data_IF_745577828445
#
_entry.id   IF_745577828445
#
_cell.length_a   1.000
_cell.length_b   1.000
_cell.length_c   1.000
_cell.angle_alpha   90.00
_cell.angle_beta   90.00
_cell.angle_gamma   90.00
#
_symmetry.space_group_name_H-M   'P 1'
#
loop_
_entity.id
_entity.type
_entity.pdbx_description
1 polymer ?
#
# COMPACT_ATOMS: atom_id res chain seq x y z
N UNK A 1 50.35 38.46 38.12
CA UNK A 1 51.32 37.31 37.64
C UNK A 1 50.64 35.66 36.96
N UNK A 2 49.85 35.79 36.14
CA UNK A 2 49.17 34.68 35.95
C UNK A 2 49.85 33.99 34.99
N UNK A 3 49.73 32.62 35.36
CA UNK A 3 50.93 31.49 34.74
C UNK A 3 49.86 30.96 33.61
N UNK A 4 50.11 31.44 32.47
CA UNK A 4 49.56 30.62 31.11
C UNK A 4 49.92 29.39 30.66
N UNK A 5 48.82 28.42 31.49
CA UNK A 5 49.19 26.66 30.90
C UNK A 5 48.87 26.76 29.64
N UNK A 6 50.43 26.75 28.99
CA UNK A 6 50.20 26.15 27.67
C UNK A 6 50.00 24.43 28.20
N UNK A 7 49.06 24.16 27.19
CA UNK A 7 48.87 22.54 27.31
C UNK A 7 49.53 22.25 26.19
N UNK A 8 50.16 20.87 26.33
CA UNK A 8 51.12 20.19 25.80
C UNK A 8 50.10 20.06 24.09
N UNK A 9 51.01 20.34 23.13
CA UNK A 9 50.49 20.47 21.52
C UNK A 9 50.02 19.18 20.76
N UNK A 10 50.12 18.20 21.34
CA UNK A 10 49.60 16.50 21.42
C UNK A 10 48.24 16.63 21.93
N UNK A 11 47.97 17.05 23.08
CA UNK A 11 46.77 16.78 23.73
C UNK A 11 45.43 17.77 23.13
N UNK A 12 46.14 18.66 22.55
CA UNK A 12 44.59 20.04 22.03
C UNK A 12 44.70 19.09 20.51
N UNK A 13 45.48 18.42 19.77
CA UNK A 13 44.95 17.92 18.36
C UNK A 13 44.18 16.45 18.57
N UNK A 14 44.60 15.88 19.82
CA UNK A 14 43.94 14.33 19.87
C UNK A 14 41.90 14.98 20.39
N UNK A 15 41.81 16.10 21.07
CA UNK A 15 40.76 16.31 21.66
C UNK A 15 40.00 17.14 20.52
N UNK A 16 40.78 17.76 19.46
CA UNK A 16 40.29 18.09 18.56
C UNK A 16 39.57 17.51 17.33
N UNK A 17 40.54 16.65 17.45
CA UNK A 17 39.91 14.93 16.17
C UNK A 17 38.80 14.23 17.02
N UNK A 18 38.45 14.26 18.64
CA UNK A 18 37.43 13.69 18.90
C UNK A 18 36.05 14.60 18.87
N UNK A 19 36.46 15.66 19.00
CA UNK A 19 35.00 16.33 18.45
C UNK A 19 34.88 16.46 17.52
N UNK A 20 35.68 16.74 16.09
CA UNK A 20 35.28 16.38 15.19
C UNK A 20 34.41 14.84 14.84
N UNK A 21 35.39 14.05 15.13
CA UNK A 21 34.53 12.46 14.80
C UNK A 21 33.18 12.47 15.94
N UNK A 22 32.74 13.33 16.84
CA UNK A 22 31.78 13.49 17.26
C UNK A 22 30.47 14.12 16.90
N UNK A 23 31.00 15.50 16.07
CA UNK A 23 30.22 15.76 15.55
C UNK A 23 29.96 15.35 13.80
N UNK A 24 30.95 14.33 13.29
CA UNK A 24 30.94 13.51 12.00
C UNK A 24 29.51 12.77 12.57
N UNK A 25 30.01 12.27 13.73
CA UNK A 25 28.51 10.48 14.11
C UNK A 25 27.69 11.24 13.94
N UNK A 26 27.17 12.83 14.72
CA UNK A 26 25.91 13.58 15.11
C UNK A 26 25.12 13.47 14.00
N UNK A 27 26.09 14.36 12.71
CA UNK A 27 25.26 14.50 11.39
C UNK A 27 25.20 13.16 10.43
N UNK A 28 25.96 12.42 10.66
CA UNK A 28 25.56 10.93 9.81
C UNK A 28 24.49 10.70 10.70
N UNK A 29 24.35 10.68 11.67
CA UNK A 29 23.17 9.66 12.53
C UNK A 29 21.90 10.73 12.60
N UNK A 30 21.49 11.48 11.94
CA UNK A 30 20.53 12.63 11.43
C UNK A 30 19.83 12.17 10.49
N UNK A 31 21.24 12.25 9.42
CA UNK A 31 20.88 11.66 8.02
C UNK A 31 20.65 10.35 7.64
N UNK A 32 20.92 9.38 8.37
CA UNK A 32 20.43 7.91 8.58
C UNK A 32 18.99 7.97 9.11
N UNK A 33 19.23 8.78 10.28
CA UNK A 33 17.53 8.67 10.62
C UNK A 33 16.39 9.25 10.22
N UNK A 34 16.49 10.03 9.30
CA UNK A 34 16.12 10.73 8.01
C UNK A 34 15.82 9.86 7.31
N UNK A 35 16.72 9.22 6.38
CA UNK A 35 16.79 8.61 5.07
C UNK A 35 15.90 6.81 5.85
N UNK A 36 16.09 6.80 7.26
CA UNK A 36 15.06 5.40 7.62
C UNK A 36 13.73 5.80 7.37
N UNK A 37 13.39 7.34 7.62
CA UNK A 37 12.02 7.31 7.77
C UNK A 37 11.89 7.34 6.34
N UNK A 38 12.27 8.05 5.41
CA UNK A 38 11.91 8.21 4.22
C UNK A 38 11.94 6.76 3.55
N UNK A 39 12.28 5.29 3.99
CA UNK A 39 12.50 3.96 3.06
C UNK A 39 10.91 3.49 3.80
N UNK A 40 10.83 3.68 5.28
CA UNK A 40 9.28 2.97 5.52
C UNK A 40 8.17 3.96 4.92
N UNK A 41 8.23 5.14 4.37
CA UNK A 41 7.15 5.65 4.02
C UNK A 41 7.17 5.63 1.76
N UNK A 42 7.96 4.86 1.44
CA UNK A 42 8.19 4.36 0.68
C UNK A 42 7.57 3.15 0.32
N UNK A 43 7.92 1.88 1.10
CA UNK A 43 7.11 0.80 1.37
C UNK A 43 5.46 0.83 1.83
N UNK A 44 5.05 1.88 2.76
CA UNK A 44 3.29 1.54 2.54
C UNK A 44 2.99 2.22 1.51
N UNK A 45 3.39 3.31 0.81
CA UNK A 45 3.06 3.46 -0.50
C UNK A 45 2.67 2.68 -1.54
N UNK A 46 3.74 1.83 -1.52
CA UNK A 46 3.81 0.79 -2.64
C UNK A 46 2.60 0.05 -2.25
N UNK A 47 2.55 -0.60 -1.25
CA UNK A 47 1.75 -1.30 -0.59
C UNK A 47 0.10 -0.72 -0.60
N UNK A 48 -0.08 0.33 -0.20
CA UNK A 48 -1.09 0.70 -0.58
C UNK A 48 -1.69 1.10 -2.02
N UNK A 49 -0.83 1.26 -2.54
CA UNK A 49 -1.26 1.75 -4.38
C UNK A 49 -1.39 0.36 -5.04
N UNK A 50 -0.57 -0.90 -4.51
CA UNK A 50 -1.49 -2.31 -5.18
C UNK A 50 -2.73 -2.90 -4.31
N UNK A 51 -3.11 -2.58 -3.27
CA UNK A 51 -4.27 -2.18 -3.05
C UNK A 51 -5.52 -1.79 -3.33
N UNK A 52 -4.86 -0.49 -3.53
CA UNK A 52 -6.31 0.31 -4.57
C UNK A 52 -6.36 -0.58 -6.36
N UNK A 53 -5.05 -0.99 -6.88
CA UNK A 53 -5.16 -1.48 -7.91
C UNK A 53 -6.25 -2.76 -7.63
N UNK A 54 -5.61 -4.05 -7.06
CA UNK A 54 -6.49 -4.99 -6.77
C UNK A 54 -7.65 -4.77 -6.29
N UNK A 55 -8.60 -3.79 -6.08
CA UNK A 55 -10.00 -3.42 -5.35
C UNK A 55 -10.72 -2.84 -6.70
N UNK A 56 -9.85 -2.08 -7.56
CA UNK A 56 -10.50 -2.05 -8.85
C UNK A 56 -10.33 -2.80 -9.86
N UNK A 57 -10.09 -4.16 -9.65
CA UNK A 57 -9.66 -4.80 -10.94
C UNK A 57 -10.78 -5.56 -10.19
N UNK A 58 -10.76 -6.19 -9.59
CA UNK A 58 -11.92 -6.72 -8.66
C UNK A 58 -13.72 -6.39 -9.27
N UNK A 59 -13.38 -5.09 -9.08
CA UNK A 59 -15.05 -4.41 -8.98
C UNK A 59 -14.98 -4.53 -10.58
N UNK A 60 -14.17 -4.29 -11.40
CA UNK A 60 -14.06 -4.69 -12.53
C UNK A 60 -14.38 -5.63 -13.41
N UNK A 61 -14.12 -6.61 -12.87
CA UNK A 61 -13.77 -8.07 -12.64
C UNK A 61 -15.48 -8.51 -12.50
N UNK A 62 -16.08 -8.16 -11.41
CA UNK A 62 -17.25 -8.04 -11.05
C UNK A 62 -18.59 -7.36 -12.33
N UNK A 63 -17.93 -6.47 -12.67
CA UNK A 63 -19.17 -5.71 -13.37
C UNK A 63 -19.06 -6.85 -15.07
N UNK A 64 -17.74 -7.31 -15.21
CA UNK A 64 -18.05 -8.15 -16.29
C UNK A 64 -18.61 -9.26 -16.25
N UNK A 65 -18.69 -9.87 -14.91
CA UNK A 65 -19.39 -11.33 -14.74
C UNK A 65 -20.74 -10.64 -14.85
N UNK A 66 -20.96 -9.61 -14.18
CA UNK A 66 -22.43 -9.51 -14.04
C UNK A 66 -22.74 -9.55 -15.69
N UNK A 67 -21.92 -8.87 -16.52
CA UNK A 67 -22.58 -8.21 -17.66
C UNK A 67 -22.23 -9.48 -19.25
N UNK A 68 -21.70 -10.00 -18.37
CA UNK A 68 -21.13 -11.81 -19.20
C UNK A 68 -22.22 -12.47 -19.08
N UNK A 69 -23.14 -12.62 -17.47
CA UNK A 69 -23.91 -13.37 -17.27
C UNK A 69 -25.26 -12.73 -17.18
N UNK A 70 -25.43 -11.82 -17.51
CA UNK A 70 -26.51 -10.86 -17.74
C UNK A 70 -27.03 -11.82 -19.11
N UNK A 71 -28.39 -12.41 -18.84
CA UNK A 71 -29.70 -13.04 -19.33
C UNK A 71 -29.25 -12.73 -20.46
N UNK A 72 -29.18 -11.27 -21.32
CA UNK A 72 -29.42 -11.24 -22.52
C UNK A 72 -28.86 -12.04 -23.08
N UNK A 73 -26.91 -12.19 -23.23
CA UNK A 73 -26.08 -13.09 -23.66
C UNK A 73 -26.48 -14.47 -23.46
N UNK A 74 -26.85 -14.58 -22.22
CA UNK A 74 -27.18 -16.37 -22.22
C UNK A 74 -28.08 -16.77 -22.68
N UNK A 75 -29.51 -15.95 -22.50
CA UNK A 75 -30.68 -16.56 -23.78
C UNK A 75 -31.02 -17.04 -24.85
N UNK A 76 -29.92 -16.84 -25.62
CA UNK A 76 -30.35 -17.29 -26.90
C UNK A 76 -29.20 -18.73 -26.86
N UNK A 77 -28.28 -18.91 -25.95
CA UNK A 77 -27.46 -19.94 -25.84
C UNK A 77 -27.74 -21.32 -25.22
N UNK A 78 -29.15 -20.62 -23.88
CA UNK A 78 -29.63 -21.78 -23.28
C UNK A 78 -31.37 -22.47 -23.84
N UNK A 79 -31.45 -21.47 -24.68
CA UNK A 79 -32.65 -21.48 -25.69
C UNK A 79 -32.23 -22.44 -26.70
N UNK A 80 -30.83 -22.62 -27.83
CA UNK A 80 -30.45 -23.30 -28.79
C UNK A 80 -30.24 -24.88 -27.81
N UNK A 81 -29.26 -24.84 -26.86
CA UNK A 81 -29.19 -26.36 -25.98
C UNK A 81 -30.03 -26.53 -25.29
N UNK A 82 -30.75 -26.37 -24.76
CA UNK A 82 -31.97 -26.60 -23.89
C UNK A 82 -33.72 -26.38 -24.47
N UNK A 83 -33.95 -26.01 -25.37
CA UNK A 83 -35.26 -26.40 -26.15
C UNK A 83 -36.24 -25.30 -24.72
N UNK A 84 -35.60 -24.83 -24.08
CA UNK A 84 -36.67 -23.80 -23.00
C UNK A 84 -36.17 -22.53 -23.21
N UNK A 85 -37.80 -21.80 -23.39
CA UNK A 85 -38.21 -20.72 -23.41
C UNK A 85 -37.78 -19.67 -22.68
N UNK A 86 -37.03 -18.87 -22.78
CA UNK A 86 -36.35 -18.08 -21.63
C UNK A 86 -37.45 -16.81 -21.16
N UNK A 87 -37.81 -16.86 -19.93
CA UNK A 87 -38.76 -15.37 -19.80
C UNK A 87 -38.15 -14.32 -19.71
N UNK A 88 -38.77 -12.79 -19.97
CA UNK A 88 -38.17 -11.53 -20.79
C UNK A 88 -37.73 -11.08 -19.53
N UNK A 89 -37.13 -10.07 -19.26
CA UNK A 89 -36.43 -9.51 -17.56
C UNK A 89 -37.58 -8.51 -17.06
N UNK A 90 -38.89 -8.55 -17.70
CA UNK A 90 -40.24 -7.64 -17.06
C UNK A 90 -40.78 -8.93 -16.23
N UNK A 91 -40.64 -10.65 -16.53
CA UNK A 91 -41.21 -11.80 -15.94
C UNK A 91 -40.66 -12.35 -14.93
N UNK A 92 -39.42 -11.31 -14.52
CA UNK A 92 -38.14 -12.11 -13.03
C UNK A 92 -38.37 -11.11 -11.98
N UNK A 93 -38.62 -11.57 -10.43
CA UNK A 93 -37.99 -10.85 -9.32
C UNK A 93 -37.03 -11.33 -9.37
N UNK A 94 -35.54 -10.55 -9.65
CA UNK A 94 -34.79 -10.31 -8.33
C UNK A 94 -34.73 -10.81 -7.03
N UNK A 95 -34.63 -11.77 -6.37
CA UNK A 95 -34.69 -11.43 -4.82
C UNK A 95 -33.31 -10.94 -4.82
N UNK A 96 -32.73 -9.64 -4.24
CA UNK A 96 -31.66 -9.29 -3.28
C UNK A 96 -31.32 -10.10 -2.07
N UNK A 97 -30.60 -11.04 -1.90
CA UNK A 97 -30.17 -11.62 -0.67
C UNK A 97 -29.27 -10.69 -0.24
N UNK A 98 -29.60 -10.30 0.67
CA UNK A 98 -28.86 -9.44 1.74
C UNK A 98 -27.79 -9.81 2.63
N UNK A 99 -26.76 -9.86 2.46
CA UNK A 99 -25.79 -10.74 3.06
C UNK A 99 -25.74 -10.19 4.26
N UNK A 100 -25.75 -10.98 5.18
CA UNK A 100 -25.72 -11.31 6.61
C UNK A 100 -24.27 -10.27 6.58
N UNK A 101 -23.72 -9.18 7.93
CA UNK A 101 -23.14 -8.93 8.03
C UNK A 101 -21.90 -10.07 8.51
N UNK A 102 -20.64 -9.82 8.15
CA UNK A 102 -19.72 -11.22 8.26
C UNK A 102 -18.79 -10.29 9.54
N UNK A 103 -19.33 -11.05 10.34
CA UNK A 103 -18.21 -11.00 11.82
C UNK A 103 -17.14 -11.88 11.78
N UNK A 104 -16.16 -10.80 11.56
CA UNK A 104 -14.57 -11.24 11.76
C UNK A 104 -14.42 -11.52 13.34
N UNK A 105 -13.51 -12.69 13.29
CA UNK A 105 -13.71 -12.88 14.32
C UNK A 105 -11.92 -12.14 15.20
#
# INVERSE_FOLDING_TARGET
MAARRVAPKRRGRTTALLVLLGALVVAVSIIARRAYGRSLQRDLSGIERTRTQLSGEVIKLEADIRSASSRNRLAPLVEATLGMRVPSDTQVIDLQVTEAPHVAP
#
